data_IF_420194977724
#
_entry.id   IF_420194977724
#
_cell.length_a   1.000
_cell.length_b   1.000
_cell.length_c   1.000
_cell.angle_alpha   90.00
_cell.angle_beta   90.00
_cell.angle_gamma   90.00
#
_symmetry.space_group_name_H-M   'P 1'
#
loop_
_entity.id
_entity.type
_entity.pdbx_description
1 polymer ?
#
# COMPACT_ATOMS: atom_id res chain seq x y z
N UNK A 1 49.36 18.33 3.56
CA UNK A 1 49.21 16.70 4.74
C UNK A 1 48.60 17.15 5.43
N UNK A 2 47.07 16.43 5.88
CA UNK A 2 46.85 15.99 6.77
C UNK A 2 44.80 16.14 6.25
N UNK A 3 44.72 14.92 5.98
CA UNK A 3 42.94 14.50 6.08
C UNK A 3 42.54 13.83 7.12
N UNK A 4 41.08 14.25 7.44
CA UNK A 4 40.21 13.08 8.30
C UNK A 4 39.46 14.07 8.81
N UNK A 5 38.16 14.71 7.68
CA UNK A 5 36.80 14.83 8.11
C UNK A 5 36.34 13.41 8.28
N UNK A 6 36.17 12.75 9.70
CA UNK A 6 34.54 12.06 10.38
C UNK A 6 33.79 12.05 9.51
N UNK A 7 33.75 11.40 8.42
CA UNK A 7 32.65 11.38 7.61
C UNK A 7 31.83 10.05 8.17
N UNK A 8 30.84 10.68 9.43
CA UNK A 8 29.94 9.54 9.96
C UNK A 8 29.23 9.32 8.53
N UNK A 9 28.80 8.01 8.42
CA UNK A 9 27.89 7.50 7.63
C UNK A 9 26.69 7.67 7.70
N UNK A 10 25.71 8.77 6.68
CA UNK A 10 24.55 9.10 7.25
C UNK A 10 23.75 7.84 6.50
N UNK A 11 23.08 7.23 7.97
CA UNK A 11 22.12 6.21 7.61
C UNK A 11 20.94 6.10 6.26
N UNK A 12 21.52 5.45 5.04
CA UNK A 12 20.23 5.59 4.22
C UNK A 12 19.11 5.24 4.82
N UNK A 13 18.24 6.40 5.05
CA UNK A 13 16.73 6.06 5.93
C UNK A 13 16.13 6.01 3.99
N UNK A 14 15.97 4.71 4.61
CA UNK A 14 14.76 3.88 3.25
C UNK A 14 13.27 4.34 3.81
N UNK A 15 13.31 5.87 3.33
CA UNK A 15 12.02 6.25 3.45
C UNK A 15 10.97 5.59 2.62
N UNK A 16 9.98 5.01 2.94
CA UNK A 16 8.89 4.20 3.20
C UNK A 16 7.67 5.26 2.56
N UNK A 17 7.38 5.58 1.63
CA UNK A 17 6.03 6.83 1.16
C UNK A 17 4.95 6.08 1.08
N UNK A 18 4.03 5.45 2.48
CA UNK A 18 2.62 5.29 1.70
C UNK A 18 1.84 6.06 1.71
N UNK A 19 1.37 6.19 0.20
CA UNK A 19 0.19 6.98 -0.31
C UNK A 19 -0.89 7.12 0.67
N UNK A 20 -1.94 8.02 1.26
CA UNK A 20 -2.88 8.03 1.59
C UNK A 20 -4.35 7.55 0.92
N UNK A 21 -5.09 6.77 1.37
CA UNK A 21 -6.09 6.48 0.96
C UNK A 21 -6.95 6.86 1.18
N UNK A 22 -7.78 7.87 0.38
CA UNK A 22 -8.35 8.97 -0.40
C UNK A 22 -9.72 8.87 -0.81
N UNK A 23 -10.78 9.50 -0.23
CA UNK A 23 -11.29 9.90 0.80
C UNK A 23 -11.09 8.95 2.14
N UNK A 24 -10.66 9.33 3.40
CA UNK A 24 -11.03 8.68 4.48
C UNK A 24 -11.79 9.89 5.61
N UNK A 25 -12.55 10.02 5.54
CA UNK A 25 -13.42 10.86 6.26
C UNK A 25 -13.96 10.20 7.74
N UNK A 26 -14.47 9.79 8.48
CA UNK A 26 -15.58 9.41 9.61
C UNK A 26 -16.75 10.02 8.77
N UNK A 27 -17.90 9.31 8.21
CA UNK A 27 -19.23 9.49 7.70
C UNK A 27 -18.32 10.02 6.34
N UNK A 28 -18.38 9.19 5.33
CA UNK A 28 -18.75 9.00 4.01
C UNK A 28 -18.61 7.76 3.25
N UNK A 29 -19.77 7.59 2.21
CA UNK A 29 -20.40 6.17 1.91
C UNK A 29 -19.50 5.40 0.95
N UNK A 30 -17.83 5.83 0.66
CA UNK A 30 -17.29 4.68 0.16
C UNK A 30 -16.12 5.10 -0.07
N UNK A 31 -15.16 3.97 -0.19
CA UNK A 31 -13.78 4.40 0.16
C UNK A 31 -12.57 3.35 -0.85
N UNK A 32 -12.05 4.41 -1.92
CA UNK A 32 -11.26 3.81 -3.34
C UNK A 32 -10.08 3.48 -2.73
N UNK A 33 -10.18 2.25 -3.06
CA UNK A 33 -8.88 1.16 -2.40
C UNK A 33 -7.97 1.18 -4.55
N UNK A 34 -7.35 1.49 -4.87
CA UNK A 34 -6.17 1.58 -5.67
C UNK A 34 -5.28 0.77 -5.44
N UNK A 35 -5.09 -0.21 -6.62
CA UNK A 35 -3.71 -0.82 -6.81
C UNK A 35 -3.29 -1.20 -8.27
N UNK A 36 -1.97 -1.23 -8.19
CA UNK A 36 -1.22 -1.75 -9.37
C UNK A 36 -0.65 -3.05 -9.89
N UNK A 37 -0.69 -3.80 -10.79
CA UNK A 37 0.19 -5.68 -10.46
C UNK A 37 1.01 -5.37 -11.91
N UNK A 38 2.41 -5.60 -11.72
CA UNK A 38 3.33 -5.05 -12.75
C UNK A 38 2.71 -6.60 -13.66
N UNK A 39 2.24 -7.99 -13.30
CA UNK A 39 2.41 -9.25 -13.25
C UNK A 39 1.01 -9.98 -13.47
N UNK A 40 0.48 -10.93 -13.86
CA UNK A 40 -0.65 -11.09 -13.88
C UNK A 40 -0.58 -12.25 -12.36
N UNK A 41 -1.47 -12.47 -11.77
CA UNK A 41 -1.31 -13.02 -10.43
C UNK A 41 -2.85 -13.57 -9.80
N UNK A 42 -2.66 -14.33 -9.16
CA UNK A 42 -3.98 -14.60 -8.22
C UNK A 42 -4.03 -13.55 -6.84
N UNK A 43 -5.32 -12.74 -6.74
CA UNK A 43 -5.27 -11.57 -5.87
C UNK A 43 -6.60 -11.80 -4.91
N UNK A 44 -6.22 -11.95 -3.52
CA UNK A 44 -7.20 -11.98 -2.44
C UNK A 44 -7.22 -10.65 -1.75
N UNK A 45 -8.00 -9.60 -2.53
CA UNK A 45 -8.37 -8.73 -1.46
C UNK A 45 -9.36 -7.99 -0.58
N UNK A 46 -9.11 -8.32 0.87
CA UNK A 46 -10.16 -7.84 1.56
C UNK A 46 -9.96 -7.38 2.81
N UNK A 47 -10.77 -6.73 3.22
CA UNK A 47 -11.62 -5.96 4.18
C UNK A 47 -11.72 -6.27 5.73
N UNK A 48 -10.72 -6.00 6.80
CA UNK A 48 -11.03 -6.34 7.64
C UNK A 48 -11.24 -6.35 9.38
N UNK A 49 -11.54 -6.30 10.40
CA UNK A 49 -12.22 -5.50 11.24
C UNK A 49 -10.91 -5.99 12.36
N UNK A 50 -10.47 -5.05 13.48
CA UNK A 50 -9.57 -4.57 14.16
C UNK A 50 -9.09 -6.36 15.12
N UNK A 51 -10.60 -6.75 14.65
CA UNK A 51 -10.66 -8.27 15.91
C UNK A 51 -10.13 -9.62 14.93
N UNK A 52 -9.37 -9.27 13.32
CA UNK A 52 -9.28 -10.11 12.35
C UNK A 52 -10.29 -10.66 11.81
N UNK A 53 -11.69 -10.26 11.86
CA UNK A 53 -12.91 -10.81 11.06
C UNK A 53 -13.00 -10.07 9.92
N UNK A 54 -13.02 -11.26 9.00
CA UNK A 54 -12.92 -10.38 7.10
C UNK A 54 -14.47 -10.31 7.12
N UNK A 55 -14.71 -8.59 6.93
CA UNK A 55 -15.94 -7.34 6.62
C UNK A 55 -16.39 -7.85 5.64
N UNK A 56 -15.38 -7.84 4.37
CA UNK A 56 -15.72 -7.97 2.97
C UNK A 56 -14.66 -8.33 2.17
N UNK A 57 -15.04 -8.69 0.97
CA UNK A 57 -14.12 -9.55 -0.33
C UNK A 57 -14.03 -8.27 -1.11
N UNK A 58 -13.30 -7.49 -1.65
CA UNK A 58 -13.09 -6.40 -2.46
C UNK A 58 -12.73 -7.14 -4.24
N UNK A 59 -11.66 -7.85 -4.14
CA UNK A 59 -11.32 -8.84 -4.98
C UNK A 59 -10.71 -10.29 -4.47
N UNK A 60 -11.41 -11.52 -5.88
CA UNK A 60 -10.78 -12.48 -5.72
C UNK A 60 -10.26 -13.10 -6.91
N UNK A 61 -9.32 -14.01 -7.35
CA UNK A 61 -9.02 -15.21 -7.92
C UNK A 61 -8.09 -14.63 -9.29
N UNK A 62 -7.79 -14.89 -10.14
CA UNK A 62 -6.86 -14.79 -11.42
C UNK A 62 -7.23 -13.68 -12.25
N UNK A 63 -6.13 -11.80 -12.35
CA UNK A 63 -6.27 -10.89 -12.21
C UNK A 63 -5.17 -10.58 -13.26
N UNK A 64 -5.01 -9.84 -14.48
CA UNK A 64 -4.14 -9.76 -15.08
C UNK A 64 -3.43 -8.41 -14.55
N UNK A 65 -2.05 -8.14 -15.08
CA UNK A 65 -1.13 -6.42 -14.84
C UNK A 65 -2.20 -5.59 -15.14
N UNK A 66 -2.28 -4.62 -14.57
CA UNK A 66 -2.77 -3.62 -14.71
C UNK A 66 -3.16 -2.72 -13.31
N UNK A 67 -3.86 -1.69 -13.76
CA UNK A 67 -4.55 -0.53 -12.60
C UNK A 67 -5.59 -1.28 -12.24
N UNK A 68 -5.98 -1.06 -10.94
CA UNK A 68 -7.72 -1.27 -10.58
C UNK A 68 -7.88 -0.08 -9.32
N UNK A 69 -9.39 -0.01 -9.12
CA UNK A 69 -9.75 0.71 -8.22
C UNK A 69 -11.07 0.07 -7.80
N UNK A 70 -11.09 -0.12 -6.61
CA UNK A 70 -12.28 -0.88 -6.16
C UNK A 70 -12.50 0.26 -5.11
N UNK A 71 -14.21 0.36 -4.77
CA UNK A 71 -14.79 0.75 -3.88
C UNK A 71 -15.44 -0.25 -2.26
#
# INVERSE_FOLDING_TARGET
MSPSALRCAEPFALAVAHEQNYPNPFNSSSTVIRFSMSESAEVDLGVYALRGQRIVTLASGWRPAGAYELQ
#
